data_IF_686700232574
#
_entry.id   IF_686700232574
#
_cell.length_a   1.000
_cell.length_b   1.000
_cell.length_c   1.000
_cell.angle_alpha   90.00
_cell.angle_beta   90.00
_cell.angle_gamma   90.00
#
_symmetry.space_group_name_H-M   'P 1'
#
loop_
_entity.id
_entity.type
_entity.pdbx_description
1 polymer ?
#
# COMPACT_ATOMS: atom_id res chain seq x y z
N UNK A 1 27.36 -7.84 1.95
CA UNK A 1 27.23 -6.53 0.84
C UNK A 1 26.05 -6.85 0.59
N UNK A 2 25.23 -5.37 0.78
CA UNK A 2 23.82 -5.25 0.52
C UNK A 2 23.34 -5.71 -1.15
N UNK A 3 22.95 -6.62 -1.82
CA UNK A 3 22.16 -6.54 -3.20
C UNK A 3 20.97 -5.65 -3.90
N UNK A 4 21.37 -5.59 -4.69
CA UNK A 4 20.48 -4.79 -5.16
C UNK A 4 19.02 -4.94 -4.88
N UNK A 5 17.83 -4.79 -5.22
CA UNK A 5 16.55 -5.27 -4.41
C UNK A 5 15.73 -6.24 -6.07
N UNK A 6 15.98 -6.95 -5.38
CA UNK A 6 15.34 -8.08 -6.71
C UNK A 6 13.69 -8.61 -5.95
N UNK A 7 12.84 -8.49 -6.68
CA UNK A 7 11.23 -8.47 -6.74
C UNK A 7 10.72 -9.91 -6.74
N UNK A 8 11.64 -10.91 -7.18
CA UNK A 8 11.50 -12.22 -6.20
C UNK A 8 11.80 -13.00 -5.58
N UNK A 9 12.96 -12.19 -4.77
CA UNK A 9 13.55 -12.53 -3.28
C UNK A 9 12.74 -12.50 -2.54
N UNK A 10 13.04 -12.62 -1.25
CA UNK A 10 12.87 -12.52 -0.23
C UNK A 10 12.68 -11.31 0.91
N UNK A 11 13.51 -10.39 0.37
CA UNK A 11 13.89 -9.39 1.20
C UNK A 11 13.74 -8.14 0.27
N UNK A 12 13.55 -7.12 1.14
CA UNK A 12 13.43 -5.40 0.23
C UNK A 12 14.31 -4.55 1.47
N UNK A 13 14.12 -3.09 1.00
CA UNK A 13 14.35 -1.89 1.94
C UNK A 13 13.55 -0.87 2.30
N UNK A 14 13.74 -0.55 3.42
CA UNK A 14 13.08 0.60 3.84
C UNK A 14 13.93 1.81 3.49
N UNK A 15 14.16 2.43 2.39
CA UNK A 15 14.88 3.52 2.42
C UNK A 15 14.41 5.03 3.06
N UNK A 16 15.28 5.66 3.92
CA UNK A 16 14.81 6.99 4.73
C UNK A 16 14.32 6.51 6.17
N UNK A 17 14.34 7.44 6.86
CA UNK A 17 14.51 7.52 8.55
C UNK A 17 13.09 7.21 8.47
N UNK A 18 12.11 7.78 8.26
CA UNK A 18 10.27 7.60 8.72
C UNK A 18 9.89 6.06 7.78
N UNK A 19 10.08 5.28 7.04
CA UNK A 19 9.72 4.32 6.59
C UNK A 19 10.69 3.35 8.00
N UNK A 20 11.67 3.37 8.21
CA UNK A 20 12.56 2.44 8.93
C UNK A 20 12.21 2.97 10.46
N UNK A 21 11.78 4.05 10.81
CA UNK A 21 11.16 3.87 12.06
C UNK A 21 9.98 2.97 11.86
N UNK A 22 8.63 3.38 11.15
CA UNK A 22 7.61 2.79 10.83
C UNK A 22 7.92 1.15 11.32
N UNK A 23 9.03 0.77 10.32
CA UNK A 23 8.96 -0.83 10.33
C UNK A 23 9.94 -1.11 11.63
N UNK A 24 10.41 -0.61 12.25
CA UNK A 24 11.09 -0.99 13.80
C UNK A 24 9.71 -0.70 14.52
N UNK A 25 8.98 0.15 14.48
CA UNK A 25 7.62 0.24 15.37
C UNK A 25 6.74 -1.26 15.51
N UNK A 26 6.55 -1.18 13.71
CA UNK A 26 5.89 -2.03 13.62
C UNK A 26 5.86 -3.68 13.35
N UNK A 27 7.33 -3.82 12.73
CA UNK A 27 7.59 -5.49 12.50
C UNK A 27 9.22 -5.57 12.87
N UNK A 28 9.37 -5.09 14.28
CA UNK A 28 10.96 -5.48 14.34
C UNK A 28 11.42 -6.88 14.49
N UNK A 29 10.83 -8.06 14.38
CA UNK A 29 11.04 -9.40 14.06
C UNK A 29 11.23 -9.37 12.45
N UNK A 30 10.52 -8.68 11.76
CA UNK A 30 11.32 -8.75 10.56
C UNK A 30 12.24 -7.95 10.04
N UNK A 31 12.59 -7.37 10.85
CA UNK A 31 14.22 -6.82 10.37
C UNK A 31 15.56 -7.83 10.15
N UNK A 32 15.95 -7.84 9.35
CA UNK A 32 17.25 -8.49 9.19
C UNK A 32 18.70 -7.94 9.96
N UNK A 33 18.23 -6.50 9.11
CA UNK A 33 19.29 -5.48 9.91
C UNK A 33 19.27 -3.80 9.53
N UNK A 34 19.40 -2.97 10.47
CA UNK A 34 19.26 -1.33 10.58
C UNK A 34 20.59 -0.76 10.09
N UNK A 35 20.82 -0.43 8.60
CA UNK A 35 21.65 0.28 8.51
C UNK A 35 21.93 2.04 8.46
N UNK A 36 23.08 2.00 9.09
CA UNK A 36 23.21 3.73 9.04
C UNK A 36 24.16 4.61 8.29
N UNK A 37 24.20 5.64 7.81
CA UNK A 37 25.70 6.26 7.52
C UNK A 37 26.46 7.15 8.65
N UNK A 38 27.61 6.98 8.80
CA UNK A 38 28.63 6.98 9.74
C UNK A 38 28.27 9.00 9.97
N UNK A 39 27.54 9.67 9.15
CA UNK A 39 27.46 11.15 9.41
C UNK A 39 25.98 11.33 10.06
N UNK A 40 25.02 10.33 10.60
CA UNK A 40 24.09 10.18 10.92
C UNK A 40 24.28 10.53 12.42
N UNK A 41 23.53 12.01 12.34
CA UNK A 41 23.78 12.37 13.96
C UNK A 41 23.09 11.63 14.70
N UNK A 42 23.36 11.08 15.86
CA UNK A 42 23.00 10.28 17.17
C UNK A 42 22.19 11.21 17.98
N UNK A 43 20.76 10.99 18.22
CA UNK A 43 19.62 11.95 19.21
C UNK A 43 19.55 10.53 19.97
N UNK A 44 19.16 11.34 21.30
CA UNK A 44 18.72 10.38 22.22
C UNK A 44 17.24 9.56 21.81
N UNK A 45 16.57 10.12 20.80
CA UNK A 45 15.30 10.37 19.60
C UNK A 45 15.58 8.44 19.07
N UNK A 46 16.88 8.71 18.18
CA UNK A 46 17.05 7.47 17.60
C UNK A 46 17.64 6.63 18.02
N UNK A 47 18.10 6.93 19.36
CA UNK A 47 18.60 5.89 20.38
C UNK A 47 17.76 4.97 20.56
N UNK A 48 16.85 5.77 21.36
CA UNK A 48 15.29 4.92 21.91
C UNK A 48 14.66 4.33 20.67
N UNK A 49 14.29 4.45 19.56
CA UNK A 49 13.91 3.98 17.90
C UNK A 49 14.89 3.09 18.07
N UNK A 50 16.13 2.94 18.44
CA UNK A 50 16.95 1.75 17.51
C UNK A 50 17.24 0.76 18.77
N UNK A 51 16.72 0.95 19.70
CA UNK A 51 16.49 -0.05 21.21
C UNK A 51 16.40 -1.28 20.99
N UNK A 52 15.17 -1.43 20.35
CA UNK A 52 14.47 -3.10 19.80
C UNK A 52 14.83 -4.13 18.79
N UNK A 53 15.81 -3.16 18.36
CA UNK A 53 16.63 -3.68 17.56
C UNK A 53 18.26 -3.50 17.39
N UNK A 54 18.39 -3.00 18.58
CA UNK A 54 20.06 -2.74 18.62
C UNK A 54 20.98 -3.94 18.03
N UNK A 55 21.13 -4.58 18.40
CA UNK A 55 21.53 -6.18 17.83
C UNK A 55 22.04 -5.90 16.12
N UNK A 56 20.93 -5.66 15.43
CA UNK A 56 20.92 -5.79 14.34
C UNK A 56 21.18 -4.04 13.81
N UNK A 57 21.92 -3.27 14.36
CA UNK A 57 22.10 -2.32 13.86
C UNK A 57 23.52 -1.89 13.38
N UNK A 58 23.80 -1.84 12.59
CA UNK A 58 25.34 -1.22 11.92
C UNK A 58 25.30 -0.17 11.19
N UNK A 59 26.60 0.15 11.22
CA UNK A 59 27.22 1.55 9.97
C UNK A 59 28.05 1.23 8.88
N UNK A 60 27.18 1.39 7.99
CA UNK A 60 27.98 1.24 6.45
C UNK A 60 27.54 2.24 5.17
N UNK A 61 28.48 2.95 4.68
CA UNK A 61 28.21 4.03 3.79
C UNK A 61 28.21 3.45 2.40
N UNK A 62 28.95 2.33 2.75
CA UNK A 62 28.88 1.32 1.38
C UNK A 62 27.60 1.02 1.03
N UNK A 63 26.93 0.03 1.79
CA UNK A 63 25.81 -0.44 1.29
C UNK A 63 24.80 0.41 1.44
N UNK A 64 24.98 1.97 1.76
CA UNK A 64 23.91 2.82 1.60
C UNK A 64 23.98 3.44 0.62
N UNK A 65 24.99 3.54 -0.09
CA UNK A 65 25.32 4.18 -1.44
C UNK A 65 24.70 3.36 -2.33
N UNK A 66 24.68 1.89 -2.12
CA UNK A 66 24.86 1.09 -3.23
C UNK A 66 23.44 0.84 -3.58
N UNK A 67 22.35 1.08 -2.48
CA UNK A 67 20.63 0.58 -2.52
C UNK A 67 20.32 2.14 -2.64
N UNK A 68 20.60 2.49 -1.91
CA UNK A 68 19.69 4.13 -2.03
C UNK A 68 20.19 4.94 -3.59
N UNK A 69 21.41 4.74 -4.25
CA UNK A 69 20.87 5.26 -5.62
C UNK A 69 21.36 7.03 -5.36
N UNK A 70 19.71 7.56 -4.45
CA UNK A 70 20.39 9.50 -4.15
C UNK A 70 20.71 9.51 -2.94
N UNK A 71 21.41 10.48 -2.10
CA UNK A 71 22.09 10.95 -1.65
C UNK A 71 21.48 11.57 -0.15
N UNK A 72 20.14 11.39 -0.03
CA UNK A 72 19.48 11.82 1.01
C UNK A 72 18.71 10.14 2.09
N UNK A 73 19.60 9.29 1.95
CA UNK A 73 19.55 8.72 2.76
C UNK A 73 20.47 8.64 4.36
N UNK A 74 19.84 8.48 5.25
CA UNK A 74 21.06 8.08 6.45
C UNK A 74 20.91 7.19 6.93
N UNK A 75 19.31 6.60 7.16
CA UNK A 75 19.30 5.40 7.47
C UNK A 75 18.20 4.23 6.81
N UNK A 76 18.89 3.26 6.26
CA UNK A 76 18.22 1.63 5.85
C UNK A 76 17.63 0.72 6.26
N UNK A 77 15.95 0.31 6.33
CA UNK A 77 15.78 -1.31 6.80
C UNK A 77 16.69 -2.10 5.76
N UNK A 78 16.59 -3.07 6.31
CA UNK A 78 16.53 -4.92 5.52
C UNK A 78 15.50 -5.51 6.52
N UNK A 79 14.60 -5.96 5.49
CA UNK A 79 13.35 -6.73 5.93
C UNK A 79 13.10 -7.74 5.12
N UNK A 80 12.70 -8.77 5.97
CA UNK A 80 11.51 -9.66 5.46
C UNK A 80 10.42 -9.54 4.96
N UNK A 81 9.81 -9.38 3.10
CA UNK A 81 8.80 -9.36 3.02
C UNK A 81 7.68 -10.41 3.82
N UNK A 82 6.38 -10.11 4.14
CA UNK A 82 5.27 -10.69 4.74
C UNK A 82 4.21 -10.47 3.90
N UNK A 83 3.40 -11.67 3.73
CA UNK A 83 1.83 -11.35 2.90
C UNK A 83 1.29 -12.32 3.94
N UNK A 84 -0.17 -11.76 4.13
CA UNK A 84 -0.85 -11.86 4.77
C UNK A 84 -1.85 -12.62 3.87
N UNK A 85 -2.96 -13.38 4.48
CA UNK A 85 -4.57 -13.65 4.14
C UNK A 85 -5.15 -13.54 5.34
N UNK A 86 -6.54 -12.93 4.18
CA UNK A 86 -7.77 -12.08 5.10
C UNK A 86 -8.79 -12.50 4.60
N UNK A 87 -9.81 -13.12 5.68
CA UNK A 87 -11.33 -13.64 4.90
C UNK A 87 -12.47 -12.21 4.87
N UNK A 88 -13.79 -12.91 4.81
CA UNK A 88 -14.86 -11.19 4.56
C UNK A 88 -14.54 -10.10 5.60
N UNK A 89 -14.03 -9.02 5.13
CA UNK A 89 -13.95 -7.97 5.81
C UNK A 89 -13.92 -6.61 4.86
N UNK A 90 -13.93 -5.43 5.41
CA UNK A 90 -13.82 -4.22 4.72
C UNK A 90 -12.21 -3.92 4.19
N UNK A 91 -12.03 -4.03 2.72
CA UNK A 91 -10.70 -3.93 2.41
C UNK A 91 -10.82 -2.80 0.89
N UNK A 92 -9.50 -2.83 0.34
CA UNK A 92 -9.25 -2.29 -1.44
C UNK A 92 -8.85 -3.10 -1.82
N UNK A 93 -9.34 -3.48 -3.09
CA UNK A 93 -8.92 -4.44 -4.08
C UNK A 93 -7.86 -3.61 -5.05
N UNK A 94 -7.22 -3.26 -5.62
CA UNK A 94 -6.08 -3.15 -6.82
C UNK A 94 -6.23 -4.16 -7.98
N UNK A 95 -7.08 -3.78 -8.96
CA UNK A 95 -6.50 -4.92 -10.22
C UNK A 95 -5.57 -4.14 -10.98
N UNK A 96 -4.52 -5.07 -11.31
CA UNK A 96 -3.34 -4.62 -12.31
C UNK A 96 -2.38 -2.72 -11.98
N UNK A 97 -2.67 -2.62 -10.37
CA UNK A 97 -1.92 -0.96 -9.98
C UNK A 97 -0.66 -1.34 -11.19
N UNK A 98 -0.52 -0.38 -11.93
CA UNK A 98 1.15 -0.35 -12.35
C UNK A 98 2.15 0.35 -11.64
N UNK A 99 2.09 1.80 -11.20
CA UNK A 99 2.90 2.81 -10.73
C UNK A 99 3.03 2.38 -8.89
N UNK A 100 4.27 2.46 -8.79
CA UNK A 100 4.86 2.18 -7.26
C UNK A 100 4.67 3.32 -6.53
N UNK A 101 4.38 4.64 -7.15
CA UNK A 101 4.24 5.94 -6.22
C UNK A 101 2.58 5.79 -5.89
N UNK A 102 1.48 5.83 -7.26
CA UNK A 102 0.15 5.38 -6.65
C UNK A 102 0.17 4.78 -5.84
N UNK A 103 0.67 3.47 -5.96
CA UNK A 103 0.43 1.92 -4.66
C UNK A 103 1.01 2.64 -3.44
N UNK A 104 2.07 2.81 -2.92
CA UNK A 104 2.24 3.73 -2.02
C UNK A 104 1.85 4.58 -1.07
N UNK A 105 1.12 5.52 -1.93
CA UNK A 105 -0.14 6.85 -1.85
C UNK A 105 -0.95 6.13 -1.11
N UNK A 106 -1.88 5.22 -2.41
CA UNK A 106 -3.06 4.69 -1.33
C UNK A 106 -3.09 3.64 -0.24
N UNK A 107 -1.59 3.11 -0.31
CA UNK A 107 -1.38 2.67 1.01
C UNK A 107 -1.26 3.39 2.49
N UNK A 108 -1.07 4.57 2.00
CA UNK A 108 -0.72 5.81 3.55
C UNK A 108 -1.95 6.28 3.53
N UNK A 109 -3.30 6.45 2.39
CA UNK A 109 -4.51 6.84 2.78
C UNK A 109 -5.26 5.52 3.30
N UNK A 110 -5.40 4.31 2.91
CA UNK A 110 -5.78 3.32 3.11
C UNK A 110 -5.61 3.26 4.79
N UNK A 111 -4.37 3.52 5.78
CA UNK A 111 -4.09 3.60 6.88
C UNK A 111 -4.71 4.80 7.57
N UNK A 112 -4.44 5.88 6.83
CA UNK A 112 -5.39 6.89 7.30
C UNK A 112 -6.80 6.94 7.01
N UNK A 113 -7.44 6.51 6.74
CA UNK A 113 -8.81 5.79 6.95
C UNK A 113 -9.35 4.81 7.84
N UNK A 114 -8.44 3.79 8.59
CA UNK A 114 -8.59 2.90 9.31
C UNK A 114 -8.68 1.43 8.47
N UNK A 115 -8.60 1.97 7.04
CA UNK A 115 -8.74 0.46 6.53
C UNK A 115 -7.26 -0.31 6.05
N UNK A 116 -7.36 -1.53 6.73
CA UNK A 116 -5.77 -2.01 6.43
C UNK A 116 -5.57 -3.09 6.24
N UNK A 117 -6.61 -3.50 5.24
CA UNK A 117 -6.49 -5.10 3.83
C UNK A 117 -6.10 -4.26 2.72
N UNK A 118 -5.60 -4.87 1.87
CA UNK A 118 -5.52 -4.83 0.79
C UNK A 118 -5.08 -6.02 -0.20
N UNK A 119 -6.17 -6.13 -0.72
CA UNK A 119 -5.78 -7.35 -1.84
C UNK A 119 -5.05 -6.61 -3.61
N UNK A 120 -3.92 -7.03 -3.67
CA UNK A 120 -3.65 -6.78 -5.06
C UNK A 120 -3.86 -7.65 -5.83
N UNK A 121 -4.46 -7.69 -7.15
CA UNK A 121 -4.87 -8.52 -8.45
C UNK A 121 -4.59 -8.54 -9.41
N UNK A 122 -4.15 -9.29 -9.86
CA UNK A 122 -3.39 -9.50 -11.50
C UNK A 122 -1.83 -9.69 -11.44
N UNK A 123 -1.11 -10.68 -11.99
CA UNK A 123 0.02 -10.58 -12.40
C UNK A 123 0.59 -9.43 -12.94
N UNK A 124 2.59 -9.21 -12.75
CA UNK A 124 2.56 -8.16 -13.40
C UNK A 124 2.23 -6.42 -12.38
N UNK A 125 1.54 -6.64 -11.57
CA UNK A 125 1.21 -5.57 -10.99
C UNK A 125 2.77 -5.32 -10.23
N UNK A 126 2.04 -3.39 -10.06
CA UNK A 126 3.33 -3.37 -9.00
C UNK A 126 3.59 -3.64 -8.14
N UNK A 127 5.18 -3.83 -7.70
CA UNK A 127 5.15 -4.64 -6.85
C UNK A 127 5.30 -3.70 -4.99
N UNK A 128 4.24 -4.19 -3.97
CA UNK A 128 4.05 -3.54 -3.01
C UNK A 128 5.31 -3.37 -1.85
N UNK A 129 6.32 -4.39 -2.12
CA UNK A 129 7.88 -3.96 -1.30
C UNK A 129 8.68 -3.64 -2.03
N UNK A 130 8.65 -3.23 -3.80
CA UNK A 130 9.66 -2.26 -3.83
C UNK A 130 10.06 -1.18 -3.00
N UNK A 131 11.26 -0.87 -3.17
CA UNK A 131 12.00 0.30 -2.14
C UNK A 131 11.16 1.93 -2.82
N UNK A 132 10.74 2.11 -3.87
CA UNK A 132 10.04 2.91 -4.06
C UNK A 132 8.64 3.24 -3.70
N UNK A 133 7.76 1.70 -3.92
CA UNK A 133 6.50 2.04 -2.86
C UNK A 133 6.35 1.53 -1.09
N UNK A 134 7.38 1.28 -0.89
CA UNK A 134 7.66 1.84 0.85
C UNK A 134 8.23 2.92 1.30
N UNK A 135 8.73 3.49 0.08
CA UNK A 135 9.49 4.70 0.28
C UNK A 135 7.95 5.97 0.23
N UNK A 136 7.10 6.04 -0.76
CA UNK A 136 6.58 6.35 -1.11
C UNK A 136 4.79 6.14 -0.29
N UNK A 137 4.68 4.86 0.51
CA UNK A 137 3.62 4.47 1.65
C UNK A 137 4.45 5.51 3.02
N UNK A 138 5.49 5.88 3.05
CA UNK A 138 5.56 6.68 4.08
C UNK A 138 5.92 5.49 5.42
N UNK A 139 5.96 3.85 5.20
CA UNK A 139 6.21 2.80 6.31
C UNK A 139 4.85 2.67 6.25
N UNK A 140 3.39 2.89 5.81
CA UNK A 140 2.42 2.55 5.91
C UNK A 140 1.83 1.11 5.57
N UNK A 141 2.88 1.05 4.91
CA UNK A 141 2.74 -0.92 4.14
C UNK A 141 2.96 -1.44 5.23
N UNK A 142 3.68 -1.41 6.43
CA UNK A 142 4.30 -2.37 7.60
C UNK A 142 3.06 -2.69 8.31
N UNK A 143 1.54 -1.28 8.18
CA UNK A 143 0.94 -1.81 9.05
C UNK A 143 -0.54 -2.08 8.05
N UNK A 144 -0.32 -2.60 6.81
CA UNK A 144 -1.40 -3.13 6.39
C UNK A 144 -0.84 -4.38 5.78
N UNK A 145 -2.24 -5.71 5.79
CA UNK A 145 -2.44 -7.19 5.55
C UNK A 145 -2.54 -6.89 4.67
N UNK A 146 -1.36 -7.60 3.07
CA UNK A 146 -1.49 -7.53 1.82
C UNK A 146 -1.30 -9.15 1.34
N UNK A 147 -2.37 -9.33 0.54
CA UNK A 147 -2.40 -10.22 -0.13
C UNK A 147 -2.30 -10.11 -1.73
N UNK A 148 -1.59 -11.43 -2.21
CA UNK A 148 -1.60 -11.15 -3.56
C UNK A 148 -2.53 -12.13 -4.19
N UNK A 149 -2.92 -11.75 -5.50
CA UNK A 149 -3.52 -12.77 -6.15
C UNK A 149 -3.56 -12.95 -7.98
N UNK A 150 -3.21 -13.78 -8.14
CA UNK A 150 -2.65 -13.98 -9.64
C UNK A 150 -3.52 -13.21 -10.71
N UNK A 151 -5.02 -13.42 -10.12
CA UNK A 151 -5.67 -13.15 -11.60
C UNK A 151 -7.26 -12.81 -10.49
N UNK A 152 -8.20 -11.99 -10.95
CA UNK A 152 -9.85 -11.73 -10.11
C UNK A 152 -10.62 -12.83 -10.03
N UNK A 153 -10.03 -14.20 -10.53
CA UNK A 153 -10.70 -15.57 -10.26
C UNK A 153 -10.25 -16.35 -8.69
N UNK A 154 -8.94 -15.84 -9.13
CA UNK A 154 -8.55 -16.63 -7.57
C UNK A 154 -9.11 -15.42 -6.45
N UNK A 155 -8.86 -14.33 -6.85
CA UNK A 155 -9.19 -12.91 -5.75
C UNK A 155 -11.28 -13.46 -5.47
N UNK A 156 -12.29 -13.76 -6.52
CA UNK A 156 -13.29 -13.70 -5.87
C UNK A 156 -13.61 -14.95 -5.49
N UNK A 157 -12.89 -15.93 -5.91
CA UNK A 157 -13.15 -17.54 -4.68
C UNK A 157 -13.27 -17.27 -3.67
N UNK A 158 -12.04 -16.24 -2.79
CA UNK A 158 -12.06 -16.41 -1.83
C UNK A 158 -12.76 -15.10 -0.85
N UNK A 159 -13.28 -14.26 -1.75
CA UNK A 159 -14.12 -12.70 -1.66
C UNK A 159 -15.43 -12.87 -2.03
N UNK A 160 -16.77 -13.05 -0.82
CA UNK A 160 -17.71 -13.58 -1.36
C UNK A 160 -18.74 -11.68 -0.73
N UNK A 161 -18.08 -10.80 -0.54
CA UNK A 161 -18.39 -9.62 0.38
C UNK A 161 -18.78 -8.92 -0.79
N UNK A 162 -19.73 -7.83 -0.26
CA UNK A 162 -20.63 -6.39 -1.30
C UNK A 162 -18.85 -6.17 -2.33
N UNK A 163 -19.00 -5.66 -3.23
CA UNK A 163 -17.98 -5.25 -3.92
C UNK A 163 -18.35 -3.77 -4.89
N UNK A 164 -18.09 -2.81 -4.20
CA UNK A 164 -18.11 -1.44 -5.39
C UNK A 164 -16.85 -1.48 -5.52
N UNK A 165 -17.45 -1.45 -7.33
CA UNK A 165 -16.40 -1.67 -8.09
C UNK A 165 -16.52 0.09 -9.37
N UNK A 166 -15.21 0.35 -8.85
CA UNK A 166 -14.84 1.88 -9.19
C UNK A 166 -14.15 1.77 -10.50
N UNK A 167 -15.77 2.16 -11.36
CA UNK A 167 -15.50 2.53 -12.97
C UNK A 167 -16.68 3.10 -14.33
N UNK A 168 -16.30 3.28 -14.89
CA UNK A 168 -17.03 4.55 -16.20
C UNK A 168 -18.04 3.48 -17.05
N UNK A 169 -19.08 3.02 -16.37
CA UNK A 169 -19.78 2.32 -16.90
C UNK A 169 -21.37 2.89 -17.13
N UNK A 170 -22.41 2.88 -17.97
CA UNK A 170 -23.68 2.97 -17.98
C UNK A 170 -24.80 2.54 -16.85
N UNK A 171 -24.11 1.81 -16.42
CA UNK A 171 -24.85 0.97 -15.50
C UNK A 171 -24.39 1.50 -13.58
N UNK A 172 -23.39 2.33 -13.34
CA UNK A 172 -22.88 3.23 -12.37
C UNK A 172 -23.51 3.73 -12.33
N UNK A 173 -23.90 3.79 -10.39
CA UNK A 173 -24.80 4.45 -9.47
C UNK A 173 -23.95 5.39 -9.05
N UNK A 174 -23.97 6.86 -8.90
CA UNK A 174 -23.35 7.53 -8.00
C UNK A 174 -23.48 7.19 -6.47
N UNK A 175 -21.63 7.37 -6.39
CA UNK A 175 -20.76 6.90 -5.09
C UNK A 175 -21.58 7.52 -3.81
N UNK A 176 -21.82 8.86 -3.84
CA UNK A 176 -23.02 9.26 -2.84
C UNK A 176 -24.43 9.06 -3.00
N UNK A 177 -24.59 8.54 -3.36
CA UNK A 177 -25.96 7.75 -3.39
C UNK A 177 -26.06 6.12 -2.93
N UNK A 178 -25.27 4.90 -2.80
CA UNK A 178 -25.03 4.21 -2.51
C UNK A 178 -24.71 4.06 -1.07
N UNK A 179 -25.84 2.63 -0.87
CA UNK A 179 -25.82 2.21 0.54
C UNK A 179 -24.94 1.34 0.76
N UNK A 180 -23.74 1.57 1.24
CA UNK A 180 -22.40 1.02 1.72
C UNK A 180 -22.73 -0.31 2.65
N UNK A 181 -22.48 -1.81 2.40
CA UNK A 181 -22.75 -2.87 2.97
C UNK A 181 -21.51 -3.21 3.56
N UNK A 182 -21.95 -4.07 4.73
CA UNK A 182 -20.93 -4.35 5.50
C UNK A 182 -21.02 -6.12 6.24
N UNK A 183 -19.68 -6.41 5.82
CA UNK A 183 -18.20 -6.01 4.85
C UNK A 183 -18.58 -5.90 3.45
N UNK A 184 -17.37 -4.72 3.04
CA UNK A 184 -17.72 -4.65 1.50
C UNK A 184 -16.46 -4.23 1.18
N UNK A 185 -16.06 -4.83 -0.26
CA UNK A 185 -14.70 -4.15 -1.09
C UNK A 185 -14.81 -2.99 -2.02
N UNK A 186 -13.91 -2.28 -1.99
CA UNK A 186 -13.77 -0.71 -2.82
C UNK A 186 -12.60 -1.62 -4.11
N UNK A 187 -13.18 -1.71 -4.97
CA UNK A 187 -12.78 -2.45 -6.29
C UNK A 187 -12.33 -1.25 -7.18
N UNK A 188 -10.88 -1.12 -7.68
CA UNK A 188 -10.12 -0.21 -8.09
C UNK A 188 -9.21 -0.58 -9.45
N UNK A 189 -9.04 -0.27 -10.74
CA UNK A 189 -8.41 -0.87 -12.02
C UNK A 189 -7.27 -0.55 -11.97
N UNK A 190 -6.60 -0.87 -12.75
CA UNK A 190 -5.03 -0.28 -13.07
C UNK A 190 -5.72 1.48 -14.08
N UNK A 191 -4.60 2.10 -13.74
CA UNK A 191 -4.49 3.82 -13.50
C UNK A 191 -4.98 4.28 -15.15
N UNK A 192 -4.75 3.46 -16.19
CA UNK A 192 -4.83 3.71 -18.17
C UNK A 192 -6.19 2.90 -18.03
N UNK A 193 -5.95 1.82 -17.86
CA UNK A 193 -7.44 1.07 -18.62
C UNK A 193 -8.50 0.40 -17.54
N UNK A 194 -8.60 1.01 -16.66
CA UNK A 194 -9.40 0.82 -15.64
C UNK A 194 -9.70 -0.65 -14.97
N UNK A 195 -11.08 -0.76 -14.17
CA UNK A 195 -11.53 -2.21 -14.63
C UNK A 195 -12.06 -2.65 -15.59
N UNK A 196 -11.87 -3.99 -15.89
CA UNK A 196 -11.97 -4.75 -17.12
C UNK A 196 -13.61 -4.69 -17.06
N UNK A 197 -14.38 -4.75 -18.19
CA UNK A 197 -15.65 -4.19 -18.33
C UNK A 197 -16.42 -5.28 -17.94
N UNK A 198 -16.02 -6.61 -18.14
CA UNK A 198 -16.93 -7.50 -17.80
C UNK A 198 -16.83 -7.80 -15.91
N UNK A 199 -16.22 -6.91 -15.55
CA UNK A 199 -16.38 -6.93 -13.96
C UNK A 199 -17.26 -6.19 -13.07
N UNK A 200 -17.88 -5.78 -14.02
CA UNK A 200 -19.29 -4.45 -13.91
C UNK A 200 -20.64 -5.93 -13.29
N UNK A 201 -20.54 -6.78 -13.71
CA UNK A 201 -21.30 -8.52 -12.95
C UNK A 201 -20.81 -8.92 -11.66
N UNK A 202 -20.32 -8.48 -11.27
CA UNK A 202 -19.23 -9.41 -10.37
C UNK A 202 -19.65 -8.37 -9.09
N UNK A 203 -20.31 -6.66 -9.18
CA UNK A 203 -20.83 -6.54 -7.91
C UNK A 203 -21.54 -5.00 -8.61
N UNK A 204 -21.57 -3.84 -7.69
CA UNK A 204 -22.25 -3.04 -7.93
C UNK A 204 -21.53 -1.48 -8.30
N UNK A 205 -21.34 -1.29 -9.61
CA UNK A 205 -20.64 -0.63 -10.67
C UNK A 205 -21.03 0.93 -9.84
N UNK A 206 -19.75 1.68 -9.71
CA UNK A 206 -20.14 3.22 -8.86
C UNK A 206 -19.65 3.83 -9.69
N UNK A 207 -19.52 5.22 -9.34
CA UNK A 207 -19.08 6.63 -10.00
C UNK A 207 -18.56 7.49 -9.29
N UNK A 208 -17.66 8.10 -9.10
CA UNK A 208 -17.28 9.35 -8.92
C UNK A 208 -17.07 10.60 -9.72
N UNK A 209 -18.74 11.25 -9.61
CA UNK A 209 -18.87 12.16 -10.27
C UNK A 209 -17.94 13.49 -10.59
N UNK A 210 -17.05 13.80 -11.80
CA UNK A 210 -15.98 15.06 -11.59
C UNK A 210 -16.47 15.95 -12.99
N UNK A 211 -15.93 16.69 -13.01
CA UNK A 211 -16.19 17.56 -14.40
C UNK A 211 -16.06 17.16 -15.85
N UNK A 212 -16.62 17.61 -16.56
CA UNK A 212 -16.05 16.21 -18.03
C UNK A 212 -15.02 16.65 -18.86
N UNK A 213 -14.25 17.78 -17.86
CA UNK A 213 -13.10 18.79 -18.72
C UNK A 213 -11.81 18.14 -18.48
N UNK A 214 -12.16 16.64 -17.94
CA UNK A 214 -11.00 15.18 -17.77
C UNK A 214 -11.71 13.84 -17.45
N UNK A 215 -10.81 12.95 -18.47
CA UNK A 215 -11.60 11.64 -18.54
C UNK A 215 -11.69 10.63 -17.30
N UNK A 216 -11.03 11.33 -16.27
CA UNK A 216 -10.92 10.40 -15.41
C UNK A 216 -10.10 10.69 -14.09
N UNK A 217 -10.47 10.60 -13.00
CA UNK A 217 -9.21 11.11 -11.11
C UNK A 217 -7.85 9.71 -11.50
N UNK A 218 -7.19 10.57 -11.25
CA UNK A 218 -6.20 10.17 -10.60
C UNK A 218 -6.48 8.61 -9.83
N UNK A 219 -5.90 7.58 -9.78
CA UNK A 219 -6.00 6.29 -9.40
C UNK A 219 -5.92 6.47 -7.24
N UNK A 220 -5.06 7.11 -6.82
CA UNK A 220 -5.00 7.43 -5.52
C UNK A 220 -5.95 8.49 -4.88
N UNK A 221 -6.51 9.55 -5.44
CA UNK A 221 -7.56 10.44 -5.15
C UNK A 221 -8.75 9.77 -5.85
N UNK A 222 -9.22 8.98 -6.51
CA UNK A 222 -10.42 8.24 -6.60
C UNK A 222 -10.58 7.28 -5.31
N UNK A 223 -9.42 6.40 -5.08
CA UNK A 223 -9.35 5.29 -4.08
C UNK A 223 -9.70 6.81 -2.13
N UNK A 224 -8.65 7.68 -2.41
CA UNK A 224 -9.06 8.40 -1.41
C UNK A 224 -11.02 8.72 -0.87
N UNK A 225 -11.33 9.74 -2.23
CA UNK A 225 -12.69 9.90 -2.36
C UNK A 225 -13.53 8.49 -1.85
N UNK A 226 -13.32 7.40 -2.57
CA UNK A 226 -14.31 6.15 -2.10
C UNK A 226 -14.07 5.68 -0.71
N UNK A 227 -12.90 5.63 0.07
CA UNK A 227 -12.65 5.08 1.84
C UNK A 227 -13.23 6.51 2.24
N UNK A 228 -13.48 8.05 2.24
CA UNK A 228 -13.71 9.01 2.81
C UNK A 228 -15.51 8.69 2.93
N UNK A 229 -15.77 8.13 1.62
CA UNK A 229 -17.67 8.26 1.53
C UNK A 229 -17.71 6.78 2.46
N UNK A 230 -17.16 5.86 2.18
CA UNK A 230 -17.20 4.38 2.99
C UNK A 230 -16.75 4.88 4.56
N UNK A 231 -16.19 5.47 5.12
CA UNK A 231 -15.85 5.40 6.01
C UNK A 231 -16.12 6.78 6.94
N UNK A 232 -16.24 7.95 6.19
CA UNK A 232 -16.76 9.64 6.95
C UNK A 232 -17.86 8.72 8.37
N UNK A 233 -18.52 8.06 8.35
CA UNK A 233 -19.07 8.03 9.77
C UNK A 233 -18.69 7.13 10.57
N UNK A 234 -17.48 6.98 10.79
CA UNK A 234 -16.45 6.63 12.28
C UNK A 234 -15.76 7.75 12.68
N UNK A 235 -15.64 8.78 11.82
CA UNK A 235 -15.28 10.30 12.09
C UNK A 235 -15.84 11.04 12.27
N UNK A 236 -17.29 10.91 12.05
CA UNK A 236 -17.96 12.18 12.23
C UNK A 236 -18.81 12.16 14.25
N UNK A 237 -17.43 11.90 14.95
CA UNK A 237 -18.33 12.34 16.20
C UNK A 237 -16.85 12.12 17.30
N UNK A 238 -16.19 12.88 16.83
CA UNK A 238 -14.76 13.78 17.50
C UNK A 238 -15.05 14.75 17.38
#
# INVERSE_FOLDING_TARGET
MLRSYDKAGDISYSLGAFPTVELIRRRPEDIESVILRSDLRMTEEIESILAPVRDKVRVDDKSVARVAKKGNVYMLGVFRKRFAHFGACDHVALVHPSDAGNLGTIMRTMLGFGIKRLAVVGEGSADVYDPKTVRASMGAVFALDICLYPDWSAYAAEHNESKLLFMLDERSVTLSSVTVPEPHALVFGNEGSGLPPELAYEGTPVIIRHSRDIDSLNLPQAVAIGLYETTKHIFCGD
#
